data_IF_584776403430
#
_entry.id   IF_584776403430
#
_cell.length_a   1.000
_cell.length_b   1.000
_cell.length_c   1.000
_cell.angle_alpha   90.00
_cell.angle_beta   90.00
_cell.angle_gamma   90.00
#
_symmetry.space_group_name_H-M   'P 1'
#
loop_
_entity.id
_entity.type
_entity.pdbx_description
1 polymer ?
#
# COMPACT_ATOMS: atom_id res chain seq x y z
N UNK A 1 9.31 -7.86 -7.14
CA UNK A 1 7.75 -7.32 -6.09
C UNK A 1 6.83 -7.26 -7.63
N UNK A 2 5.77 -7.57 -7.03
CA UNK A 2 4.96 -7.49 -8.18
C UNK A 2 3.57 -6.12 -7.32
N UNK A 3 2.87 -5.80 -9.07
CA UNK A 3 1.95 -4.93 -8.89
C UNK A 3 0.65 -5.11 -9.68
N UNK A 4 -0.40 -4.25 -9.42
CA UNK A 4 -1.66 -4.33 -9.90
C UNK A 4 -2.25 -3.18 -9.84
N UNK A 5 -2.56 -2.70 -10.59
CA UNK A 5 -3.40 -1.34 -10.69
C UNK A 5 -5.33 -1.09 -11.69
N UNK A 6 -5.81 -0.47 -11.43
CA UNK A 6 -6.98 -0.16 -12.12
C UNK A 6 -6.95 1.00 -12.96
N UNK A 7 -7.93 1.60 -13.43
CA UNK A 7 -8.08 2.84 -13.84
C UNK A 7 -7.65 4.05 -12.38
N UNK A 8 -7.93 3.48 -11.78
CA UNK A 8 -8.16 4.55 -10.29
C UNK A 8 -6.64 4.58 -9.89
N UNK A 9 -6.01 3.49 -9.42
CA UNK A 9 -4.72 3.81 -9.15
C UNK A 9 -4.43 2.53 -8.61
N UNK A 10 -3.43 2.12 -7.85
CA UNK A 10 -2.58 0.90 -7.54
C UNK A 10 -3.67 0.58 -6.69
N UNK A 11 -3.98 -0.87 -6.79
CA UNK A 11 -4.98 -2.01 -6.24
C UNK A 11 -4.06 -2.92 -5.07
N UNK A 12 -3.00 -3.24 -5.95
CA UNK A 12 -2.26 -4.72 -4.78
C UNK A 12 -0.19 -3.96 -5.36
N UNK A 13 -0.03 -4.73 -4.22
CA UNK A 13 1.39 -5.10 -4.14
C UNK A 13 2.12 -6.03 -3.50
N UNK A 14 3.55 -6.75 -3.69
CA UNK A 14 3.83 -7.76 -2.93
C UNK A 14 4.53 -6.97 -2.47
N UNK A 15 5.73 -7.78 -1.36
CA UNK A 15 6.56 -7.58 -0.99
C UNK A 15 8.04 -7.95 -2.08
N UNK A 16 9.36 -7.28 -1.98
CA UNK A 16 10.54 -7.96 -3.16
C UNK A 16 10.44 -9.66 -2.68
N UNK A 17 10.17 -10.81 -3.92
CA UNK A 17 10.12 -11.53 -3.88
C UNK A 17 11.65 -12.21 -4.38
N UNK A 18 11.93 -13.91 -4.42
CA UNK A 18 12.86 -14.20 -4.79
C UNK A 18 12.86 -14.21 -6.50
N UNK A 19 11.50 -14.89 -6.90
CA UNK A 19 11.49 -14.76 -8.51
C UNK A 19 9.76 -14.40 -8.23
N UNK A 20 9.77 -14.16 -10.01
CA UNK A 20 8.65 -13.78 -10.36
C UNK A 20 7.31 -14.78 -10.42
N UNK A 21 7.32 -16.23 -9.93
CA UNK A 21 6.14 -16.74 -10.07
C UNK A 21 5.59 -16.22 -8.39
N UNK A 22 6.88 -16.15 -7.31
CA UNK A 22 6.05 -15.74 -5.94
C UNK A 22 5.25 -14.71 -6.11
N UNK A 23 5.81 -13.74 -7.01
CA UNK A 23 4.85 -12.03 -6.70
C UNK A 23 3.64 -12.53 -7.56
N UNK A 24 3.36 -13.66 -8.70
CA UNK A 24 2.25 -14.18 -9.20
C UNK A 24 1.19 -14.52 -8.22
N UNK A 25 1.93 -15.45 -7.43
CA UNK A 25 1.31 -16.77 -6.49
C UNK A 25 0.55 -15.13 -5.44
N UNK A 26 1.29 -14.48 -4.75
CA UNK A 26 0.74 -13.88 -3.61
C UNK A 26 -0.42 -12.81 -4.27
N UNK A 27 0.30 -12.62 -5.39
CA UNK A 27 -0.80 -11.21 -5.98
C UNK A 27 -2.61 -12.16 -6.10
N UNK A 28 -2.52 -13.16 -6.30
CA UNK A 28 -3.68 -14.11 -6.68
C UNK A 28 -4.50 -13.82 -7.36
N UNK A 29 -6.27 -13.60 -6.61
CA UNK A 29 -7.10 -13.46 -7.82
C UNK A 29 -7.13 -12.05 -8.06
N UNK A 30 -6.40 -11.00 -7.30
CA UNK A 30 -6.05 -9.56 -7.81
C UNK A 30 -5.28 -9.52 -10.05
N UNK A 31 -4.57 -10.56 -10.04
CA UNK A 31 -4.92 -10.97 -11.15
C UNK A 31 -5.27 -11.15 -12.53
N UNK A 32 -6.63 -12.10 -11.75
CA UNK A 32 -6.98 -12.53 -12.98
C UNK A 32 -8.25 -12.27 -14.28
N UNK A 33 -8.11 -10.63 -14.38
CA UNK A 33 -8.65 -10.12 -15.05
C UNK A 33 -7.30 -9.07 -15.78
N UNK A 34 -6.14 -9.01 -14.70
CA UNK A 34 -5.30 -7.79 -15.38
C UNK A 34 -4.29 -8.22 -16.39
N UNK A 35 -4.09 -7.06 -17.13
CA UNK A 35 -3.34 -7.36 -18.58
C UNK A 35 -1.42 -6.93 -18.32
N UNK A 36 -1.13 -7.93 -18.89
CA UNK A 36 0.81 -7.55 -18.52
C UNK A 36 0.76 -5.39 -19.62
N UNK A 37 0.99 -4.44 -18.80
CA UNK A 37 1.49 -3.15 -18.94
C UNK A 37 2.69 -2.45 -18.15
N UNK A 38 3.94 -2.92 -18.80
CA UNK A 38 5.15 -2.34 -18.02
C UNK A 38 5.23 -1.14 -17.79
N UNK A 39 5.04 -0.43 -18.93
CA UNK A 39 4.90 0.62 -19.35
C UNK A 39 3.85 1.82 -18.65
N UNK A 40 2.66 1.07 -17.91
CA UNK A 40 2.20 1.76 -16.64
C UNK A 40 3.02 2.13 -15.08
N UNK A 41 3.85 1.41 -15.14
CA UNK A 41 4.35 1.05 -14.22
C UNK A 41 6.03 1.50 -13.84
N UNK A 42 6.39 2.04 -14.86
CA UNK A 42 7.95 2.63 -14.68
C UNK A 42 8.05 3.89 -14.15
N UNK A 43 7.08 4.42 -14.12
CA UNK A 43 7.61 5.64 -12.16
C UNK A 43 7.33 5.26 -11.42
N UNK A 44 6.72 4.33 -10.90
CA UNK A 44 6.55 3.80 -9.86
C UNK A 44 7.79 2.63 -9.84
N UNK A 45 8.37 2.02 -10.42
CA UNK A 45 9.10 1.04 -10.35
C UNK A 45 10.33 1.83 -10.42
N UNK A 46 10.49 3.09 -11.12
CA UNK A 46 11.67 3.89 -10.62
C UNK A 46 11.76 4.32 -9.41
N UNK A 47 10.83 4.64 -8.52
CA UNK A 47 10.62 5.44 -7.27
C UNK A 47 11.01 3.60 -6.13
N UNK A 48 10.46 2.52 -6.53
CA UNK A 48 10.38 1.83 -5.71
C UNK A 48 11.87 0.70 -5.67
N UNK A 49 12.69 1.14 -6.92
CA UNK A 49 13.99 0.83 -6.90
C UNK A 49 14.76 1.57 -5.46
N UNK A 50 14.87 3.21 -6.18
CA UNK A 50 15.96 4.14 -5.17
C UNK A 50 15.03 4.20 -3.80
N UNK A 51 14.09 3.79 -3.69
CA UNK A 51 13.60 3.43 -2.14
C UNK A 51 14.35 2.49 -1.31
N UNK A 52 14.44 1.56 -2.21
CA UNK A 52 15.22 0.21 -1.54
C UNK A 52 16.97 0.42 -1.61
N UNK A 53 17.42 1.50 -2.84
CA UNK A 53 18.64 1.67 -2.32
C UNK A 53 18.95 2.39 -1.47
N UNK A 54 17.80 3.37 -0.43
CA UNK A 54 17.86 3.93 0.35
C UNK A 54 17.82 5.35 0.68
N UNK A 55 17.42 5.38 -1.06
CA UNK A 55 17.06 6.97 -1.21
C UNK A 55 15.89 7.56 -0.75
N UNK A 56 15.60 9.18 -0.71
CA UNK A 56 14.55 10.05 -0.26
C UNK A 56 13.58 9.42 -1.06
N UNK A 57 12.47 8.81 -1.20
CA UNK A 57 11.95 8.79 -2.23
C UNK A 57 10.17 9.25 -1.40
N UNK A 58 9.19 9.74 -1.81
CA UNK A 58 7.69 9.69 -1.41
C UNK A 58 6.64 8.83 -2.59
N UNK A 59 6.04 8.37 -1.65
CA UNK A 59 5.08 7.78 -2.63
C UNK A 59 3.25 8.73 -2.19
N UNK A 60 3.91 9.81 -1.61
CA UNK A 60 1.99 10.81 -1.19
C UNK A 60 1.39 10.53 -2.87
N UNK A 61 1.85 11.07 -4.22
CA UNK A 61 1.16 11.25 -4.94
C UNK A 61 0.26 9.97 -5.62
N UNK A 62 1.03 8.94 -5.16
CA UNK A 62 0.74 7.74 -5.67
C UNK A 62 -0.88 7.34 -5.71
N UNK A 63 -1.19 7.32 -6.84
CA UNK A 63 -2.90 6.91 -6.74
C UNK A 63 -3.50 5.45 -6.11
N UNK A 64 -4.36 5.39 -5.27
CA UNK A 64 -4.87 4.06 -4.46
C UNK A 64 -5.84 3.70 -5.14
N UNK A 65 -6.34 2.64 -5.77
CA UNK A 65 -7.58 2.09 -5.31
C UNK A 65 -7.76 1.05 -4.17
N UNK A 66 -8.47 1.48 -3.38
CA UNK A 66 -9.29 0.53 -2.49
C UNK A 66 -10.49 0.78 -1.85
N UNK A 67 -11.30 1.53 -2.63
CA UNK A 67 -12.71 1.42 -2.63
C UNK A 67 -13.58 0.64 -2.44
N UNK A 68 -12.96 -1.14 -2.65
CA UNK A 68 -13.66 -2.27 -2.48
C UNK A 68 -13.33 -2.25 -0.55
N UNK A 69 -12.85 -1.66 0.14
CA UNK A 69 -12.41 -1.59 1.24
C UNK A 69 -13.60 -0.78 2.41
N UNK A 70 -13.40 -1.28 3.70
CA UNK A 70 -14.42 -0.86 4.55
C UNK A 70 -14.24 0.31 4.83
N UNK A 71 -15.00 1.45 4.67
CA UNK A 71 -14.45 2.69 5.02
C UNK A 71 -13.63 2.94 6.23
N UNK A 72 -13.57 2.34 7.21
CA UNK A 72 -12.78 2.45 8.68
C UNK A 72 -11.26 1.87 8.14
N UNK A 73 -11.04 0.63 7.13
CA UNK A 73 -9.58 0.51 6.67
C UNK A 73 -9.46 1.41 5.76
N UNK A 74 -10.16 2.28 4.65
CA UNK A 74 -9.84 3.27 3.67
C UNK A 74 -9.25 4.63 4.89
N UNK A 75 -10.26 5.07 5.45
CA UNK A 75 -9.30 5.91 6.32
C UNK A 75 -8.16 5.89 7.31
N UNK A 76 -8.21 4.52 7.67
CA UNK A 76 -6.85 4.31 8.32
C UNK A 76 -5.61 4.19 7.17
N UNK A 77 -5.76 3.87 6.09
CA UNK A 77 -4.64 3.62 5.19
C UNK A 77 -4.14 4.88 4.91
N UNK A 78 -5.38 5.81 4.50
CA UNK A 78 -4.94 7.51 4.23
C UNK A 78 -4.28 7.98 5.01
N UNK A 79 -5.19 7.79 7.09
CA UNK A 79 -4.38 8.10 8.09
C UNK A 79 -2.45 7.69 8.19
N UNK A 80 -2.60 6.52 7.69
CA UNK A 80 -1.16 6.21 7.69
C UNK A 80 0.03 6.23 6.63
N UNK A 81 -0.67 7.00 5.97
CA UNK A 81 0.24 7.15 4.57
C UNK A 81 0.49 9.05 5.16
N UNK A 82 0.03 9.66 6.06
CA UNK A 82 0.34 11.00 6.82
C UNK A 82 1.70 10.70 7.87
N UNK A 83 2.36 10.01 8.27
CA UNK A 83 2.77 9.24 9.23
C UNK A 83 4.52 9.90 8.26
N UNK A 84 5.17 10.78 9.14
CA UNK A 84 6.57 11.16 8.33
C UNK A 84 7.52 10.07 8.24
N UNK A 85 8.30 9.96 7.36
CA UNK A 85 9.37 8.79 7.26
C UNK A 85 10.29 8.85 8.56
N UNK A 86 10.72 7.23 9.25
CA UNK A 86 11.11 7.10 10.14
C UNK A 86 10.24 7.43 11.41
N UNK A 87 9.17 7.86 11.10
CA UNK A 87 8.12 7.82 12.57
C UNK A 87 7.39 6.59 12.84
N UNK A 88 6.79 6.20 13.82
CA UNK A 88 5.56 5.43 14.21
C UNK A 88 4.70 5.98 14.67
N UNK A 89 3.91 5.61 14.55
CA UNK A 89 2.44 5.53 15.67
C UNK A 89 1.79 4.89 15.75
N UNK A 90 1.11 4.95 17.16
CA UNK A 90 0.24 3.18 18.08
C UNK A 90 -1.11 3.28 17.12
N UNK A 91 -1.60 2.28 17.13
CA UNK A 91 -2.80 1.81 16.83
C UNK A 91 -3.90 2.18 17.59
N UNK A 92 -3.77 2.97 18.35
CA UNK A 92 -4.79 3.57 19.32
C UNK A 92 -4.82 5.21 18.53
N UNK A 93 -3.63 5.86 17.97
CA UNK A 93 -3.49 6.79 17.11
C UNK A 93 -4.31 6.66 16.01
N UNK A 94 -4.17 5.52 15.52
CA UNK A 94 -4.81 5.28 13.83
C UNK A 94 -6.06 5.23 14.15
N UNK A 95 -6.60 4.72 14.90
CA UNK A 95 -7.93 4.76 15.41
C UNK A 95 -8.82 5.98 15.40
N UNK A 96 -8.13 6.85 16.03
CA UNK A 96 -8.40 7.84 16.23
C UNK A 96 -8.60 8.77 14.97
N UNK A 97 -7.47 8.65 14.11
CA UNK A 97 -7.80 9.29 12.89
C UNK A 97 -8.82 8.79 11.92
N UNK A 98 -8.81 7.36 12.21
CA UNK A 98 -9.59 6.72 11.41
C UNK A 98 -11.31 7.00 12.10
N UNK A 99 -11.15 7.91 12.22
CA UNK A 99 -12.62 8.19 13.05
C UNK A 99 -13.07 7.16 14.59
N UNK A 100 -13.03 6.64 14.96
CA UNK A 100 -13.03 5.79 15.86
C UNK A 100 -12.01 5.38 17.09
N UNK A 101 -11.92 5.83 17.98
CA UNK A 101 -10.66 6.16 19.00
C UNK A 101 -11.29 4.72 20.15
N UNK A 102 -12.27 4.08 19.94
CA UNK A 102 -12.07 3.20 20.77
C UNK A 102 -12.31 1.83 20.20
N UNK A 103 -11.47 2.24 18.69
CA UNK A 103 -10.78 0.36 17.86
C UNK A 103 -9.75 0.24 17.24
N UNK A 104 -8.67 0.23 18.69
CA UNK A 104 -6.87 -0.38 17.66
C UNK A 104 -7.09 -1.26 17.75
N UNK A 105 -7.86 -2.00 17.97
CA UNK A 105 -7.92 -3.57 17.82
C UNK A 105 -8.33 -3.88 16.06
N UNK A 106 -9.19 -2.68 15.58
CA UNK A 106 -9.56 -2.96 14.51
C UNK A 106 -8.73 -2.32 13.55
N UNK A 107 -7.77 -0.88 14.26
CA UNK A 107 -6.95 -0.31 13.58
C UNK A 107 -5.69 -1.41 13.03
N UNK A 108 -5.27 -2.18 13.90
CA UNK A 108 -4.32 -3.18 13.60
C UNK A 108 -4.90 -4.02 12.78
N UNK A 109 -6.14 -4.71 12.18
CA UNK A 109 -6.64 -5.17 11.38
C UNK A 109 -6.34 -4.63 10.36
N UNK A 110 -6.81 -3.36 9.83
CA UNK A 110 -6.08 -2.72 8.71
C UNK A 110 -5.42 -2.74 8.21
N UNK A 111 -4.43 -2.62 9.31
CA UNK A 111 -3.05 -2.69 8.86
C UNK A 111 -2.37 -4.19 8.80
N UNK A 112 -3.02 -5.20 9.30
CA UNK A 112 -2.97 -6.70 8.48
C UNK A 112 -3.60 -7.10 7.06
N UNK A 113 -3.93 -6.13 6.91
CA UNK A 113 -4.71 -6.42 5.21
C UNK A 113 -4.32 -5.28 4.78
N UNK A 114 -3.57 -4.81 5.23
CA UNK A 114 -2.90 -3.82 4.06
C UNK A 114 -2.05 -4.20 2.75
N UNK A 115 -2.85 -4.52 1.61
CA UNK A 115 -2.92 -4.68 0.29
C UNK A 115 -1.52 -4.15 -0.31
N UNK A 116 -0.94 -2.73 -0.03
CA UNK A 116 -0.29 -2.04 -0.71
C UNK A 116 0.69 -1.44 0.05
N UNK A 117 1.70 -2.33 0.98
CA UNK A 117 2.37 -2.57 2.65
C UNK A 117 3.44 -1.41 2.30
N UNK A 118 4.58 -1.24 1.35
CA UNK A 118 4.95 -0.21 0.95
C UNK A 118 4.94 1.47 0.60
N UNK A 119 3.76 0.97 -0.50
CA UNK A 119 2.98 2.39 -0.43
C UNK A 119 2.30 2.93 0.62
N UNK A 120 1.13 2.53 1.23
CA UNK A 120 1.12 2.86 2.34
C UNK A 120 1.98 3.02 3.75
N UNK A 121 3.10 2.64 3.76
CA UNK A 121 3.60 2.38 4.88
C UNK A 121 5.18 3.53 4.97
N UNK A 122 5.50 3.34 3.79
CA UNK A 122 6.74 4.50 3.32
C UNK A 122 6.15 6.09 2.49
N UNK A 123 4.87 6.62 2.64
CA UNK A 123 4.53 7.75 2.63
C UNK A 123 4.79 8.87 3.71
N UNK A 124 5.19 10.03 3.20
CA UNK A 124 5.68 10.91 3.90
C UNK A 124 6.79 10.85 4.34
#
# INVERSE_FOLDING_TARGET
>A
MGLVASDKGLRRTTLPQAYPEDCIEQLGHAITEAAPSPAHFEDIRDKLVRYFEGEEVSFEDEPIDVEDASPFHRAAWHACRTIPKGETRTYKWLAEQAGNALAPRAAGQAMAKNRLAIIILATA
#
